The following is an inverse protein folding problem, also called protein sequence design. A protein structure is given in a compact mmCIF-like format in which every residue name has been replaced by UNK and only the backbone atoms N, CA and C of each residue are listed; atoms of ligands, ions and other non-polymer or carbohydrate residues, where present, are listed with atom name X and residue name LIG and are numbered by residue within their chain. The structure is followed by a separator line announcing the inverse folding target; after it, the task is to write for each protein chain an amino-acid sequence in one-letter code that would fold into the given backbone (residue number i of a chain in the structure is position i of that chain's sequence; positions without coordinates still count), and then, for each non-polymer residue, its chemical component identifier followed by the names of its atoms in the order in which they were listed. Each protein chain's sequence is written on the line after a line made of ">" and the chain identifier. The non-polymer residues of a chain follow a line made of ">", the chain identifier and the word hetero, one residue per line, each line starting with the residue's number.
data_IF_911744477098
#
_entry.id   IF_911744477098
#
_cell.length_a   1.000
_cell.length_b   1.000
_cell.length_c   1.000
_cell.angle_alpha   90.00
_cell.angle_beta   90.00
_cell.angle_gamma   90.00
#
_symmetry.space_group_name_H-M   'P 1'
#
loop_
_entity.id
_entity.type
_entity.pdbx_description
1 polymer ?
#
# COMPACT_ATOMS: atom_id res chain seq x y z
N UNK A 1 -30.52 8.20 1.59
CA UNK A 1 -30.33 6.84 0.54
C UNK A 1 -28.75 6.91 0.20
N UNK A 2 -28.64 5.61 0.70
CA UNK A 2 -27.17 4.87 0.51
C UNK A 2 -26.46 4.42 -1.39
N UNK A 3 -25.98 5.53 -1.59
CA UNK A 3 -25.35 4.96 -2.93
C UNK A 3 -25.22 3.68 -3.17
N UNK A 4 -25.27 2.56 -4.24
CA UNK A 4 -24.84 1.74 -4.35
C UNK A 4 -23.49 1.62 -4.39
N UNK A 5 -22.57 0.90 -3.73
CA UNK A 5 -21.18 1.04 -4.18
C UNK A 5 -21.22 0.20 -5.43
N UNK A 6 -20.65 0.33 -6.46
CA UNK A 6 -19.77 0.29 -7.78
C UNK A 6 -19.92 -1.45 -6.72
N UNK A 7 -19.62 -2.20 -8.07
CA UNK A 7 -18.92 -3.48 -7.80
C UNK A 7 -17.66 -3.51 -6.88
N UNK A 8 -17.71 -4.41 -5.78
CA UNK A 8 -16.69 -4.17 -4.82
C UNK A 8 -15.04 -4.73 -5.75
N UNK A 9 -15.05 -5.17 -6.59
CA UNK A 9 -14.18 -5.80 -7.65
C UNK A 9 -13.85 -4.39 -8.37
N UNK A 10 -14.84 -3.87 -9.03
CA UNK A 10 -14.31 -2.57 -9.91
C UNK A 10 -13.54 -1.33 -9.10
N UNK A 11 -14.20 -1.26 -7.86
CA UNK A 11 -13.66 -0.34 -6.27
C UNK A 11 -11.69 -0.58 -6.22
N UNK A 12 -11.50 -2.15 -6.43
CA UNK A 12 -10.54 -2.87 -6.05
C UNK A 12 -9.46 -2.77 -6.97
N UNK A 13 -10.21 -2.39 -8.57
CA UNK A 13 -9.58 -2.57 -9.60
C UNK A 13 -9.21 -0.81 -9.57
N UNK A 14 -9.59 0.19 -9.56
CA UNK A 14 -9.24 1.52 -9.50
C UNK A 14 -8.38 1.84 -8.47
N UNK A 15 -8.76 1.79 -7.06
CA UNK A 15 -7.69 1.73 -6.01
C UNK A 15 -6.05 1.45 -6.02
N UNK A 16 -6.55 0.03 -6.93
CA UNK A 16 -4.77 -0.94 -7.59
C UNK A 16 -4.55 0.20 -8.87
N UNK A 17 -5.31 0.31 -9.68
CA UNK A 17 -4.92 1.69 -10.53
C UNK A 17 -4.40 2.97 -9.78
N UNK A 18 -5.11 3.19 -9.03
CA UNK A 18 -4.30 4.49 -8.11
C UNK A 18 -3.38 4.54 -7.51
N UNK A 19 -3.00 3.47 -6.83
CA UNK A 19 -1.86 2.94 -6.12
C UNK A 19 -0.51 2.80 -7.40
N UNK A 20 -1.02 2.01 -8.06
CA UNK A 20 0.24 1.92 -8.96
C UNK A 20 0.66 2.98 -9.19
N UNK A 21 0.08 4.16 -9.67
CA UNK A 21 0.44 5.27 -10.46
C UNK A 21 1.08 6.31 -9.42
N UNK A 22 0.26 6.14 -8.24
CA UNK A 22 1.27 6.60 -6.64
C UNK A 22 2.71 6.31 -6.65
N UNK A 23 2.93 4.47 -7.16
CA UNK A 23 3.69 4.05 -6.85
C UNK A 23 5.33 4.68 -8.41
N UNK A 24 4.61 4.79 -8.92
CA UNK A 24 5.20 5.32 -10.15
C UNK A 24 5.65 6.59 -10.20
N UNK A 25 5.04 7.67 -9.78
CA UNK A 25 5.50 9.30 -9.29
C UNK A 25 6.04 9.13 -8.37
N UNK A 26 5.89 7.89 -6.98
CA UNK A 26 7.14 7.84 -6.42
C UNK A 26 8.19 7.56 -6.35
N UNK A 27 8.67 6.67 -7.96
CA UNK A 27 9.81 6.08 -8.02
C UNK A 27 10.46 7.07 -9.16
N UNK A 28 9.44 7.72 -9.59
CA UNK A 28 10.28 8.74 -10.30
C UNK A 28 10.83 10.28 -10.07
N UNK A 29 10.46 10.82 -8.50
CA UNK A 29 11.43 11.40 -7.75
C UNK A 29 12.41 11.72 -7.69
N UNK A 30 13.26 12.78 -7.89
CA UNK A 30 14.49 12.78 -7.70
C UNK A 30 15.28 12.97 -6.24
N UNK A 31 13.98 13.25 -5.44
CA UNK A 31 14.36 13.66 -3.89
C UNK A 31 13.80 12.01 -3.25
N UNK A 32 13.64 10.61 -4.26
CA UNK A 32 13.96 9.22 -3.76
C UNK A 32 15.56 9.34 -2.67
N UNK A 33 15.78 8.55 -1.14
CA UNK A 33 16.68 7.84 -0.98
C UNK A 33 17.64 9.39 -1.01
N UNK A 34 17.38 10.67 -0.56
CA UNK A 34 18.12 11.59 -0.18
C UNK A 34 18.90 11.76 0.94
N UNK A 35 18.84 10.48 1.89
CA UNK A 35 19.72 10.14 3.17
C UNK A 35 19.31 10.88 4.69
N UNK A 36 17.82 11.74 4.23
CA UNK A 36 17.54 12.22 5.23
C UNK A 36 16.79 11.65 6.56
N UNK A 37 16.31 11.93 7.41
CA UNK A 37 15.52 11.06 9.04
C UNK A 37 14.63 10.52 8.61
N UNK A 38 13.54 10.99 7.48
CA UNK A 38 12.05 11.25 6.78
C UNK A 38 12.33 9.60 6.01
N UNK A 39 13.20 9.41 5.62
CA UNK A 39 14.34 8.50 4.56
C UNK A 39 14.38 6.92 5.28
N UNK A 40 14.63 6.89 6.57
CA UNK A 40 14.94 6.32 7.60
C UNK A 40 13.47 5.26 8.31
N UNK A 41 12.63 5.86 7.80
CA UNK A 41 11.19 5.54 8.24
C UNK A 41 10.27 5.26 6.99
N UNK A 42 10.48 5.43 5.87
CA UNK A 42 9.48 5.52 4.74
C UNK A 42 9.57 4.09 4.09
N UNK A 43 9.03 2.89 4.22
CA UNK A 43 9.09 1.66 3.61
C UNK A 43 9.69 1.82 2.49
N UNK A 44 9.42 2.76 1.64
CA UNK A 44 9.31 3.32 -0.18
C UNK A 44 11.41 2.98 -0.18
N UNK A 45 11.96 3.98 0.74
CA UNK A 45 13.09 4.39 1.00
C UNK A 45 14.47 3.26 1.69
N UNK A 46 13.33 2.53 2.60
CA UNK A 46 14.65 1.50 3.14
C UNK A 46 14.30 0.22 2.22
N UNK A 47 13.62 0.06 1.03
CA UNK A 47 13.46 -1.20 0.44
C UNK A 47 14.60 -0.81 -0.89
N UNK A 48 14.67 0.60 -1.32
CA UNK A 48 15.33 1.16 -2.59
C UNK A 48 16.60 0.72 -1.59
N UNK A 49 16.73 1.32 -0.66
CA UNK A 49 18.13 1.72 0.44
C UNK A 49 18.96 -0.06 0.28
N UNK A 50 18.44 -0.76 0.69
CA UNK A 50 18.15 -2.63 0.31
C UNK A 50 18.66 -3.06 -0.74
N UNK A 51 17.71 -2.69 -1.86
CA UNK A 51 18.47 -3.20 -3.38
C UNK A 51 19.42 -2.61 -3.73
N UNK A 52 20.04 -0.97 -3.58
CA UNK A 52 21.05 -0.60 -3.96
C UNK A 52 22.24 -1.03 -3.14
N UNK A 53 22.10 -1.79 -1.85
CA UNK A 53 23.47 -2.29 -1.75
C UNK A 53 22.94 -3.52 -1.98
N UNK A 54 22.64 -4.85 -2.57
CA UNK A 54 22.22 -5.73 -2.95
C UNK A 54 23.46 -5.94 -4.94
N UNK A 55 23.95 -7.04 -4.90
CA UNK A 55 24.20 -6.92 -6.16
C UNK A 55 23.68 -7.98 -6.95
N UNK A 56 23.65 -7.67 -8.62
CA UNK A 56 22.82 -7.93 -9.64
C UNK A 56 22.49 -9.27 -9.51
N UNK A 57 22.85 -10.36 -9.28
CA UNK A 57 22.57 -11.87 -8.78
C UNK A 57 21.59 -12.01 -7.63
N UNK A 58 21.55 -11.31 -6.45
CA UNK A 58 20.86 -11.51 -5.36
C UNK A 58 19.75 -10.36 -5.57
N UNK A 59 19.23 -9.53 -6.33
CA UNK A 59 18.39 -9.05 -7.32
C UNK A 59 17.58 -10.10 -7.94
N UNK A 60 17.80 -10.70 -8.56
CA UNK A 60 17.33 -11.57 -9.46
C UNK A 60 16.43 -12.83 -8.45
N UNK A 61 17.24 -13.22 -7.63
CA UNK A 61 16.98 -14.04 -6.83
C UNK A 61 15.87 -13.73 -5.55
N UNK A 62 15.62 -12.36 -5.57
CA UNK A 62 15.00 -11.84 -4.37
C UNK A 62 13.64 -11.31 -5.53
N UNK A 63 13.56 -10.69 -6.52
CA UNK A 63 12.19 -11.15 -7.80
C UNK A 63 11.65 -12.10 -7.60
N UNK A 64 12.49 -13.60 -7.62
CA UNK A 64 11.80 -14.53 -7.78
C UNK A 64 10.68 -15.54 -6.39
N UNK A 65 11.68 -14.85 -5.53
CA UNK A 65 11.22 -15.03 -4.05
C UNK A 65 9.64 -14.08 -4.20
N UNK A 66 9.86 -13.43 -4.36
CA UNK A 66 8.88 -11.99 -4.20
C UNK A 66 7.75 -12.06 -4.99
N UNK A 67 7.64 -12.94 -5.91
CA UNK A 67 6.63 -13.44 -6.83
C UNK A 67 5.81 -14.52 -6.06
N UNK A 68 6.66 -15.23 -5.54
CA UNK A 68 6.03 -15.92 -4.50
C UNK A 68 5.30 -15.55 -3.62
N UNK A 69 6.14 -14.68 -3.15
CA UNK A 69 5.21 -14.03 -1.98
C UNK A 69 4.24 -13.14 -2.29
N UNK A 70 4.38 -12.37 -3.09
CA UNK A 70 2.55 -12.54 -3.71
C UNK A 70 1.69 -12.77 -4.28
N UNK A 71 1.77 -14.02 -4.73
CA UNK A 71 0.91 -14.83 -5.06
C UNK A 71 0.33 -15.40 -3.89
N UNK A 72 1.30 -15.88 -2.95
CA UNK A 72 0.55 -16.03 -1.66
C UNK A 72 -0.26 -14.94 -0.72
N UNK A 73 0.42 -13.60 -0.60
CA UNK A 73 -0.46 -12.52 -0.14
C UNK A 73 -1.43 -12.73 -0.78
N UNK A 74 -2.52 -12.52 -2.10
CA UNK A 74 -3.42 -12.53 -2.94
C UNK A 74 -4.31 -13.60 -2.31
N UNK A 75 -4.07 -14.80 -1.68
CA UNK A 75 -4.65 -15.97 -1.72
C UNK A 75 -5.48 -15.69 0.08
N UNK A 76 -4.39 -14.77 0.41
CA UNK A 76 -4.79 -14.17 2.13
C UNK A 76 -5.27 -12.95 1.91
N UNK A 77 -5.40 -12.16 1.16
CA UNK A 77 -6.08 -10.78 0.89
C UNK A 77 -7.76 -11.34 0.36
N UNK A 78 -7.71 -12.31 -0.32
CA UNK A 78 -9.26 -13.26 -0.17
C UNK A 78 -9.83 -13.33 0.82
N UNK A 79 -11.08 -12.80 1.38
CA UNK A 79 -11.74 -13.43 2.64
C UNK A 79 -13.07 -14.17 1.86
N UNK A 80 -13.11 -15.19 1.51
CA UNK A 80 -14.34 -15.59 1.30
C UNK A 80 -15.61 -15.03 2.15
N UNK A 81 -16.59 -13.98 1.58
CA UNK A 81 -17.62 -12.93 2.31
C UNK A 81 -18.23 -13.48 2.87
N UNK A 82 -18.01 -13.47 4.36
CA UNK A 82 -18.85 -13.81 5.04
C UNK A 82 -19.48 -12.12 5.13
N UNK A 83 -21.11 -12.35 5.99
CA UNK A 83 -21.68 -10.87 6.11
C UNK A 83 -21.18 -10.21 7.54
N UNK A 84 -20.95 -9.02 7.22
CA UNK A 84 -20.09 -8.04 8.41
C UNK A 84 -21.32 -8.02 8.98
N UNK A 85 -21.51 -7.74 10.13
CA UNK A 85 -22.84 -7.37 10.91
C UNK A 85 -22.78 -5.50 10.78
N UNK A 86 -23.52 -5.01 11.20
CA UNK A 86 -23.49 -3.54 10.49
C UNK A 86 -22.86 -2.99 11.88
N UNK A 87 -21.36 -1.89 11.24
CA UNK A 87 -20.84 -0.97 12.53
C UNK A 87 -22.01 0.37 12.36
N UNK A 88 -22.36 0.33 13.52
CA UNK A 88 -23.03 2.14 13.72
C UNK A 88 -22.09 2.82 13.63
N UNK A 89 -22.48 4.31 13.19
CA UNK A 89 -21.52 5.42 12.81
C UNK A 89 -20.71 5.82 13.75
N UNK A 90 -19.29 5.57 13.99
CA UNK A 90 -18.04 6.05 15.01
C UNK A 90 -17.42 7.48 13.99
N UNK A 91 -18.47 8.43 14.05
CA UNK A 91 -17.58 9.47 13.71
C UNK A 91 -17.46 10.80 15.03
N UNK A 92 -16.72 10.79 15.93
CA UNK A 92 -17.06 11.28 17.61
C UNK A 92 -15.79 12.63 16.81
N UNK A 93 -17.12 13.66 16.83
CA UNK A 93 -17.10 15.20 17.14
C UNK A 93 -16.67 15.91 18.22
N UNK A 94 -15.33 15.80 18.19
CA UNK A 94 -13.96 16.42 19.04
C UNK A 94 -14.37 18.18 18.88
N UNK A 95 -14.62 18.47 20.02
CA UNK A 95 -14.94 19.82 20.24
C UNK A 95 -13.53 20.58 20.95
N UNK A 96 -13.46 21.28 20.33
CA UNK A 96 -11.83 22.37 20.71
C UNK A 96 -12.79 23.53 22.20
N UNK A 97 -12.00 23.10 23.26
CA UNK A 97 -12.39 23.88 24.17
C UNK A 97 -11.22 25.18 23.78
N UNK A 98 -12.12 26.46 23.22
CA UNK A 98 -11.14 27.53 23.67
C UNK A 98 -11.02 28.51 24.89
N UNK A 99 -10.42 28.56 25.95
CA UNK A 99 -9.76 29.38 26.65
C UNK A 99 -9.83 30.94 26.41
#
# INVERSE_FOLDING_TARGET
>A
MSEPLGNAAEEALRLLGAAQEWVRTRLDDEHLATGTPACTSCPLCQAVGGLRHLGPETVEHLLDSAASLVAALRSVVSPPGGPVPAAAPRVEHIVVRED
#
